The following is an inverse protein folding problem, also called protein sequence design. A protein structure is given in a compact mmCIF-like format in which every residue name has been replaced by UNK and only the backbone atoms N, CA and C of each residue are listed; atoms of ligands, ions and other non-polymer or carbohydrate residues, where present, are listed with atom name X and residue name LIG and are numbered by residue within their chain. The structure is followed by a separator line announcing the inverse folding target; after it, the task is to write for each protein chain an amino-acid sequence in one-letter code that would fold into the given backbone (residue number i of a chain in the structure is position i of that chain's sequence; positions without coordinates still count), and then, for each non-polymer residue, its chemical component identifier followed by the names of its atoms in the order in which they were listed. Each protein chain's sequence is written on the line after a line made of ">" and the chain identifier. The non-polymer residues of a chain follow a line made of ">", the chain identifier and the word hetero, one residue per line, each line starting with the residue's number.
data_IF_935920752621
#
_entry.id   IF_935920752621
#
_cell.length_a   1.000
_cell.length_b   1.000
_cell.length_c   1.000
_cell.angle_alpha   90.00
_cell.angle_beta   90.00
_cell.angle_gamma   90.00
#
_symmetry.space_group_name_H-M   'P 1'
#
loop_
_entity.id
_entity.type
_entity.pdbx_description
1 polymer ?
#
# COMPACT_ATOMS: atom_id res chain seq x y z
N UNK A 1 -36.01 -22.23 -3.17
CA UNK A 1 -37.15 -21.95 -3.77
C UNK A 1 -35.99 -22.17 -4.99
N UNK A 2 -37.12 -22.67 -6.29
CA UNK A 2 -36.64 -22.89 -7.38
C UNK A 2 -35.54 -21.56 -7.98
N UNK A 3 -34.84 -21.46 -8.76
CA UNK A 3 -33.79 -20.14 -9.19
C UNK A 3 -34.75 -19.88 -10.36
N UNK A 4 -35.18 -18.61 -10.01
CA UNK A 4 -35.90 -17.65 -10.92
C UNK A 4 -34.98 -17.49 -11.85
N UNK A 5 -35.14 -17.80 -13.35
CA UNK A 5 -34.71 -17.00 -14.55
C UNK A 5 -34.42 -15.89 -15.04
N UNK A 6 -33.77 -15.44 -15.12
CA UNK A 6 -33.77 -13.71 -15.80
C UNK A 6 -32.66 -14.19 -17.00
N UNK A 7 -32.46 -13.13 -17.59
CA UNK A 7 -31.96 -12.74 -18.85
C UNK A 7 -32.22 -11.37 -18.87
N UNK A 8 -30.26 -11.23 -19.24
CA UNK A 8 -29.93 -10.10 -19.41
C UNK A 8 -28.30 -10.22 -20.20
N UNK A 9 -28.24 -9.10 -21.15
CA UNK A 9 -26.79 -9.04 -21.98
C UNK A 9 -25.79 -8.50 -20.60
N UNK A 10 -24.85 -9.40 -20.91
CA UNK A 10 -23.58 -8.40 -20.15
C UNK A 10 -22.07 -8.26 -21.35
N UNK A 11 -21.72 -7.29 -21.35
CA UNK A 11 -20.49 -7.07 -22.21
C UNK A 11 -19.77 -6.99 -21.64
N UNK A 12 -18.29 -7.75 -22.13
CA UNK A 12 -16.78 -8.14 -21.33
C UNK A 12 -16.29 -7.41 -22.80
N UNK A 13 -14.80 -6.68 -22.03
CA UNK A 13 -13.87 -6.80 -23.07
C UNK A 13 -13.12 -7.89 -23.30
N UNK A 14 -12.28 -8.17 -24.28
CA UNK A 14 -11.36 -9.62 -24.52
C UNK A 14 -10.52 -10.09 -23.19
N UNK A 15 -10.19 -9.15 -22.76
CA UNK A 15 -9.03 -9.28 -21.52
C UNK A 15 -10.33 -10.10 -20.15
N UNK A 16 -11.37 -9.63 -19.72
CA UNK A 16 -12.26 -9.74 -18.68
C UNK A 16 -12.66 -11.43 -18.92
N UNK A 17 -12.75 -11.58 -20.38
CA UNK A 17 -13.52 -12.74 -20.98
C UNK A 17 -12.02 -13.94 -21.19
N UNK A 18 -11.04 -13.80 -21.18
CA UNK A 18 -9.79 -14.14 -21.27
C UNK A 18 -9.70 -14.84 -19.76
N UNK A 19 -9.83 -13.78 -18.73
CA UNK A 19 -9.92 -14.20 -17.11
C UNK A 19 -10.52 -15.29 -16.45
N UNK A 20 -12.19 -14.86 -16.85
CA UNK A 20 -13.29 -15.78 -16.79
C UNK A 20 -12.93 -17.33 -17.12
N UNK A 21 -12.39 -17.28 -18.78
CA UNK A 21 -12.36 -18.74 -19.00
C UNK A 21 -11.16 -19.51 -18.39
N UNK A 22 -9.92 -18.74 -18.06
CA UNK A 22 -8.55 -18.76 -16.97
C UNK A 22 -8.96 -19.26 -16.32
N UNK A 23 -9.89 -18.68 -15.47
CA UNK A 23 -10.40 -19.04 -13.96
C UNK A 23 -11.47 -20.31 -13.91
N UNK A 24 -12.44 -20.43 -14.87
CA UNK A 24 -13.04 -21.47 -15.42
C UNK A 24 -12.59 -23.03 -15.48
N UNK A 25 -11.35 -23.05 -16.25
CA UNK A 25 -10.77 -24.10 -16.33
C UNK A 25 -9.88 -25.00 -15.11
N UNK A 26 -9.19 -23.79 -14.27
CA UNK A 26 -9.39 -24.31 -13.02
C UNK A 26 -9.79 -24.80 -11.74
N UNK A 27 -11.37 -25.39 -12.15
CA UNK A 27 -12.26 -25.43 -11.45
C UNK A 27 -12.38 -26.84 -11.54
N UNK A 28 -12.30 -28.11 -10.26
CA UNK A 28 -12.09 -28.95 -10.26
C UNK A 28 -13.67 -30.11 -10.65
N UNK A 29 -13.53 -30.78 -11.92
CA UNK A 29 -14.64 -30.88 -12.41
C UNK A 29 -14.51 -31.07 -13.84
N UNK A 30 -13.81 -30.52 -14.52
CA UNK A 30 -13.64 -30.50 -16.15
C UNK A 30 -14.05 -29.24 -16.53
N UNK A 31 -14.16 -28.23 -16.01
CA UNK A 31 -14.12 -26.70 -17.16
C UNK A 31 -15.97 -26.29 -17.13
N UNK A 32 -15.99 -25.22 -15.83
CA UNK A 32 -17.14 -24.99 -16.09
C UNK A 32 -17.73 -24.00 -17.37
N UNK A 33 -18.74 -23.90 -18.19
CA UNK A 33 -19.11 -23.33 -19.05
C UNK A 33 -19.04 -22.10 -18.61
N UNK A 34 -18.99 -21.15 -19.76
CA UNK A 34 -18.83 -19.34 -19.57
C UNK A 34 -19.78 -19.18 -18.17
N UNK A 35 -21.57 -19.16 -18.92
CA UNK A 35 -22.34 -19.00 -17.93
C UNK A 35 -22.44 -19.20 -16.07
N UNK A 36 -21.69 -21.19 -16.15
CA UNK A 36 -21.75 -21.39 -14.73
C UNK A 36 -20.47 -20.70 -14.09
N UNK A 37 -19.10 -19.98 -14.77
CA UNK A 37 -18.04 -18.93 -14.51
C UNK A 37 -18.84 -17.98 -13.84
N UNK A 38 -19.40 -17.30 -14.71
CA UNK A 38 -19.70 -16.26 -13.92
C UNK A 38 -20.85 -16.01 -13.56
N UNK A 39 -22.13 -17.08 -13.04
CA UNK A 39 -22.91 -17.61 -11.66
C UNK A 39 -21.64 -17.30 -10.81
N UNK A 40 -21.19 -18.51 -10.85
CA UNK A 40 -19.92 -18.61 -9.37
C UNK A 40 -19.14 -17.69 -8.92
N UNK A 41 -18.64 -16.66 -10.19
CA UNK A 41 -18.20 -15.12 -9.68
C UNK A 41 -19.11 -14.12 -9.53
N UNK A 42 -19.77 -14.27 -9.38
CA UNK A 42 -21.37 -13.15 -9.04
C UNK A 42 -21.28 -13.68 -7.52
N UNK A 43 -21.72 -14.84 -7.62
CA UNK A 43 -22.04 -15.56 -6.46
C UNK A 43 -20.94 -15.12 -5.51
N UNK A 44 -19.70 -15.60 -5.68
CA UNK A 44 -18.35 -14.99 -4.89
C UNK A 44 -18.63 -13.82 -5.21
N UNK A 45 -18.58 -13.06 -5.64
CA UNK A 45 -18.90 -11.31 -5.08
C UNK A 45 -20.40 -11.03 -4.39
N UNK A 46 -21.54 -11.27 -4.22
CA UNK A 46 -22.10 -10.98 -4.04
C UNK A 46 -22.13 -11.85 -2.54
N UNK A 47 -21.74 -12.79 -2.22
CA UNK A 47 -20.98 -13.46 -1.06
C UNK A 47 -19.91 -12.41 -0.52
N UNK A 48 -18.77 -11.61 -1.14
CA UNK A 48 -17.66 -10.80 -1.03
C UNK A 48 -18.51 -9.97 -0.39
N UNK A 49 -19.89 -9.18 -0.85
CA UNK A 49 -20.68 -8.32 -0.48
C UNK A 49 -21.12 -8.42 1.17
N UNK A 50 -21.01 -9.71 1.60
CA UNK A 50 -20.27 -10.03 2.73
C UNK A 50 -19.04 -9.27 3.60
N UNK A 51 -19.08 -7.81 3.35
CA UNK A 51 -17.82 -6.95 3.44
C UNK A 51 -17.82 -6.67 5.09
N UNK A 52 -18.69 -7.06 5.84
CA UNK A 52 -18.58 -6.99 7.45
C UNK A 52 -18.17 -8.60 8.59
N UNK A 53 -17.97 -9.87 7.30
CA UNK A 53 -17.56 -11.14 7.69
C UNK A 53 -16.11 -11.60 7.15
N UNK A 54 -15.38 -12.71 7.81
CA UNK A 54 -14.38 -13.19 7.72
C UNK A 54 -14.87 -14.36 6.95
N UNK A 55 -14.23 -15.36 5.80
CA UNK A 55 -14.45 -16.60 5.57
C UNK A 55 -13.22 -17.76 5.35
N UNK A 56 -13.83 -18.78 5.98
CA UNK A 56 -13.16 -19.79 6.91
C UNK A 56 -13.25 -21.03 6.15
N UNK A 57 -12.47 -21.29 5.53
CA UNK A 57 -12.87 -23.01 4.93
C UNK A 57 -12.89 -24.18 5.68
N UNK A 58 -13.45 -25.27 5.64
CA UNK A 58 -13.34 -26.34 6.80
C UNK A 58 -12.13 -26.87 6.88
N UNK A 59 -10.89 -26.66 6.10
CA UNK A 59 -9.34 -27.09 6.06
C UNK A 59 -9.08 -25.86 7.12
N UNK A 60 -9.19 -24.59 7.11
CA UNK A 60 -8.59 -23.50 7.82
C UNK A 60 -8.99 -23.53 8.91
N UNK A 61 -10.57 -23.77 9.44
CA UNK A 61 -11.08 -24.13 10.73
C UNK A 61 -10.56 -25.17 11.58
N UNK A 62 -10.05 -26.45 11.14
CA UNK A 62 -9.10 -27.43 11.60
C UNK A 62 -7.87 -26.96 12.05
N UNK A 63 -7.32 -26.24 11.38
CA UNK A 63 -6.11 -25.97 11.21
C UNK A 63 -6.18 -24.84 12.54
N UNK A 64 -7.05 -23.86 12.17
CA UNK A 64 -7.02 -22.73 13.51
C UNK A 64 -6.83 -23.64 14.69
N UNK A 65 -7.82 -24.09 14.98
CA UNK A 65 -8.32 -24.93 16.18
C UNK A 65 -6.45 -26.16 16.95
N UNK A 66 -6.56 -26.84 15.66
CA UNK A 66 -5.20 -27.33 16.21
C UNK A 66 -4.21 -26.41 16.36
N UNK A 67 -3.75 -25.03 16.20
CA UNK A 67 -2.99 -24.07 16.62
C UNK A 67 -3.70 -23.32 17.79
N UNK A 68 -4.36 -23.44 17.99
CA UNK A 68 -5.21 -23.49 19.71
C UNK A 68 -4.21 -24.56 20.58
N UNK A 69 -4.89 -25.75 20.19
CA UNK A 69 -4.27 -26.76 21.07
C UNK A 69 -2.56 -27.01 20.91
N UNK A 70 -2.09 -26.69 20.18
CA UNK A 70 -0.48 -26.65 20.57
C UNK A 70 -0.43 -25.27 21.09
N UNK A 71 -1.01 -23.99 21.12
CA UNK A 71 -0.88 -22.75 22.14
C UNK A 71 -0.87 -23.17 23.24
N UNK A 72 -2.06 -23.96 23.63
CA UNK A 72 -2.38 -24.51 24.99
C UNK A 72 -1.30 -25.65 25.45
N UNK A 73 -0.80 -26.24 24.57
CA UNK A 73 0.22 -27.18 24.59
C UNK A 73 1.18 -26.70 25.69
N UNK A 74 2.03 -25.54 24.46
CA UNK A 74 3.00 -24.44 24.94
C UNK A 74 2.89 -23.93 26.33
N UNK A 75 1.86 -23.59 26.40
CA UNK A 75 1.48 -22.57 27.56
C UNK A 75 1.57 -21.07 27.29
N UNK A 76 1.39 -20.89 26.04
CA UNK A 76 1.74 -19.26 25.51
C UNK A 76 1.06 -18.17 26.05
N UNK A 77 1.24 -17.61 27.01
CA UNK A 77 0.71 -16.60 27.54
C UNK A 77 0.16 -15.40 26.59
N UNK A 78 -0.94 -14.68 26.36
CA UNK A 78 -1.25 -13.73 25.83
C UNK A 78 -1.08 -13.53 24.25
N UNK A 79 -1.30 -14.34 23.94
CA UNK A 79 -1.14 -14.47 21.88
C UNK A 79 -1.67 -13.68 21.67
N UNK A 80 -1.11 -12.52 20.76
CA UNK A 80 -1.66 -11.39 19.63
C UNK A 80 -2.44 -11.99 18.52
N UNK A 81 -2.65 -13.32 18.63
CA UNK A 81 -3.56 -14.15 17.46
C UNK A 81 -5.04 -14.31 17.99
N UNK A 82 -4.65 -14.51 19.26
CA UNK A 82 -5.87 -14.72 20.23
C UNK A 82 -6.57 -15.78 19.78
N UNK A 83 -6.20 -17.50 20.04
CA UNK A 83 -6.57 -18.19 19.03
C UNK A 83 -8.04 -18.75 19.88
N UNK A 84 -8.23 -18.87 21.36
CA UNK A 84 -9.58 -18.83 21.89
C UNK A 84 -11.00 -17.83 21.04
N UNK A 85 -10.75 -16.79 20.98
CA UNK A 85 -11.44 -16.10 20.21
C UNK A 85 -11.85 -16.31 18.96
N UNK A 86 -10.64 -16.40 17.85
CA UNK A 86 -10.90 -17.43 16.82
C UNK A 86 -11.48 -18.87 16.70
N UNK A 87 -11.48 -19.74 17.88
CA UNK A 87 -12.13 -20.91 18.05
C UNK A 87 -13.86 -20.57 18.75
N UNK A 88 -13.97 -19.84 19.73
CA UNK A 88 -15.42 -19.25 19.69
C UNK A 88 -16.01 -18.96 18.98
N UNK A 89 -15.53 -18.02 17.85
CA UNK A 89 -16.20 -17.59 16.22
C UNK A 89 -16.25 -19.00 15.30
N UNK A 90 -15.80 -19.50 15.58
CA UNK A 90 -15.58 -21.04 14.63
C UNK A 90 -16.88 -21.83 15.12
N UNK A 91 -16.96 -21.85 16.27
CA UNK A 91 -17.93 -22.69 16.89
C UNK A 91 -19.26 -22.07 17.24
N UNK A 92 -19.46 -20.83 17.41
CA UNK A 92 -20.38 -19.88 17.37
C UNK A 92 -21.33 -19.04 16.13
N UNK A 93 -20.59 -19.86 14.98
CA UNK A 93 -20.48 -19.22 13.70
C UNK A 93 -20.30 -17.26 13.66
N UNK A 94 -19.93 -16.70 14.33
CA UNK A 94 -19.84 -15.46 14.89
C UNK A 94 -18.85 -14.77 13.53
N UNK A 95 -18.97 -15.22 12.54
CA UNK A 95 -17.67 -14.91 11.58
C UNK A 95 -17.98 -13.53 10.92
N UNK A 96 -18.59 -12.26 11.65
CA UNK A 96 -18.48 -10.81 11.77
C UNK A 96 -17.40 -10.12 12.84
N UNK A 97 -17.80 -11.04 13.72
CA UNK A 97 -16.29 -10.65 14.98
C UNK A 97 -15.24 -10.35 15.15
N UNK A 98 -14.61 -10.90 13.49
CA UNK A 98 -13.25 -10.65 13.57
C UNK A 98 -12.54 -9.16 12.84
N UNK A 99 -13.62 -9.11 12.14
CA UNK A 99 -13.42 -7.77 11.09
C UNK A 99 -13.51 -6.66 12.19
N UNK A 100 -14.22 -6.75 13.23
CA UNK A 100 -14.51 -6.05 14.59
C UNK A 100 -13.47 -5.67 15.68
N UNK A 101 -12.65 -6.94 16.12
CA UNK A 101 -12.29 -7.07 17.20
C UNK A 101 -10.43 -7.60 16.40
N UNK A 102 -10.33 -7.34 15.52
CA UNK A 102 -8.94 -7.78 14.97
C UNK A 102 -8.75 -7.15 13.46
N UNK A 103 -9.45 -5.99 13.64
CA UNK A 103 -9.02 -4.97 12.66
C UNK A 103 -8.13 -4.85 11.93
N UNK A 104 -6.94 -4.98 12.71
CA UNK A 104 -5.05 -4.71 12.24
C UNK A 104 -4.98 -5.90 11.45
N UNK A 105 -5.71 -7.48 11.46
CA UNK A 105 -5.37 -8.48 10.30
C UNK A 105 -6.58 -8.39 9.45
N UNK A 106 -7.86 -8.42 10.02
CA UNK A 106 -8.97 -8.33 9.22
C UNK A 106 -9.60 -6.94 8.53
N UNK A 107 -8.87 -6.41 7.89
CA UNK A 107 -9.17 -5.00 7.31
C UNK A 107 -9.33 -5.42 5.98
N UNK A 108 -10.44 -4.32 5.20
CA UNK A 108 -10.01 -4.18 3.94
C UNK A 108 -9.28 -3.63 3.25
N UNK A 109 -8.53 -2.49 4.47
CA UNK A 109 -7.30 -1.73 3.24
C UNK A 109 -6.17 -2.37 2.79
N UNK A 110 -5.69 -1.88 1.64
CA UNK A 110 -4.64 -2.63 0.62
C UNK A 110 -4.04 -1.34 0.26
N UNK A 111 -2.86 -1.04 0.47
CA UNK A 111 -1.86 -0.30 -0.29
C UNK A 111 -2.29 -0.01 -1.57
N UNK A 112 -2.67 1.40 -2.45
CA UNK A 112 -2.41 1.24 -4.10
C UNK A 112 -1.08 1.20 -4.70
N UNK A 113 -1.22 0.35 -5.25
CA UNK A 113 0.88 -0.18 -6.18
C UNK A 113 1.30 1.44 -6.39
N UNK A 114 0.37 2.12 -7.12
CA UNK A 114 0.66 3.37 -7.52
C UNK A 114 1.06 4.73 -6.11
N UNK A 115 0.55 4.31 -5.34
CA UNK A 115 0.71 5.39 -3.59
C UNK A 115 2.42 4.97 -3.51
N UNK A 116 2.53 3.32 -3.60
CA UNK A 116 3.74 2.39 -3.19
C UNK A 116 4.83 3.64 -3.85
N UNK A 117 4.63 3.21 -5.45
CA UNK A 117 5.54 3.57 -6.08
C UNK A 117 6.38 4.80 -5.88
N UNK A 118 4.85 6.45 -5.95
CA UNK A 118 5.23 7.78 -5.25
C UNK A 118 5.88 8.19 -4.18
N UNK A 119 5.65 6.88 -3.19
CA UNK A 119 6.57 7.10 -2.28
C UNK A 119 8.17 7.15 -2.04
N UNK A 120 8.27 6.01 -2.96
CA UNK A 120 9.33 5.57 -3.10
C UNK A 120 10.50 6.29 -3.89
N UNK A 121 9.51 6.98 -5.21
CA UNK A 121 10.13 7.37 -6.32
C UNK A 121 10.69 9.25 -5.21
N UNK A 122 9.59 9.67 -4.60
CA UNK A 122 9.57 10.82 -3.61
C UNK A 122 10.57 10.93 -2.56
N UNK A 123 11.35 9.18 -2.03
CA UNK A 123 12.04 9.11 -0.88
C UNK A 123 13.47 9.04 -1.35
N UNK A 124 13.29 8.57 -2.65
CA UNK A 124 14.40 8.61 -3.49
C UNK A 124 15.28 9.65 -4.27
N UNK A 125 14.58 10.64 -4.61
CA UNK A 125 14.71 12.19 -5.03
C UNK A 125 15.21 12.74 -4.01
N UNK A 126 14.23 12.94 -2.87
CA UNK A 126 14.50 13.70 -1.73
C UNK A 126 16.12 13.24 -1.27
N UNK A 127 16.46 11.79 -1.28
CA UNK A 127 17.49 11.52 -0.86
C UNK A 127 18.87 12.27 -1.43
N UNK A 128 18.75 12.14 -3.01
CA UNK A 128 19.90 12.55 -3.80
C UNK A 128 19.92 14.12 -3.85
N UNK A 129 19.17 14.69 -3.41
CA UNK A 129 18.93 16.55 -2.79
C UNK A 129 19.40 16.93 -1.76
N UNK A 130 19.22 15.88 -0.81
CA UNK A 130 19.61 16.58 0.96
C UNK A 130 21.51 15.92 0.86
N UNK A 131 21.58 14.66 -0.07
CA UNK A 131 23.08 14.22 0.05
C UNK A 131 24.08 15.33 -0.66
N UNK A 132 23.87 16.03 -2.06
CA UNK A 132 24.43 17.16 -2.42
C UNK A 132 24.02 18.48 -1.74
N UNK A 133 22.88 18.61 -1.37
CA UNK A 133 23.20 19.98 -0.79
C UNK A 133 24.00 19.92 0.41
N UNK A 134 23.80 18.98 1.40
CA UNK A 134 25.15 18.78 2.55
C UNK A 134 26.50 19.02 2.00
N UNK A 135 26.44 18.63 0.78
CA UNK A 135 28.78 18.58 0.01
C UNK A 135 28.59 19.62 -0.57
N UNK A 136 27.62 20.86 -0.44
CA UNK A 136 27.73 21.99 -1.10
C UNK A 136 28.81 23.34 -0.24
N UNK A 137 28.99 23.97 -1.08
CA UNK A 137 29.57 25.15 0.09
C UNK A 137 28.64 26.02 0.58
N UNK A 138 29.40 26.94 1.41
CA UNK A 138 27.87 28.14 2.19
C UNK A 138 27.93 28.74 0.47
N UNK A 139 28.46 29.66 -0.32
CA UNK A 139 28.29 30.22 -1.31
C UNK A 139 27.76 29.49 -2.31
N UNK A 140 27.57 28.18 -2.36
CA UNK A 140 26.65 27.81 -3.17
C UNK A 140 25.33 27.32 -2.57
N UNK A 141 25.04 27.26 -1.07
CA UNK A 141 23.94 27.48 -0.39
C UNK A 141 23.47 28.45 -0.43
N UNK A 142 23.99 29.49 -0.21
CA UNK A 142 23.52 31.20 -0.43
C UNK A 142 23.08 31.38 -1.56
N UNK A 143 23.32 31.01 -3.33
CA UNK A 143 22.97 30.84 -4.28
C UNK A 143 21.40 29.96 -4.35
N UNK A 144 21.44 28.63 -4.01
CA UNK A 144 20.33 28.33 -3.63
C UNK A 144 18.97 29.10 -2.62
N UNK A 145 19.55 29.38 -1.93
CA UNK A 145 18.41 30.20 -0.90
C UNK A 145 18.05 31.21 -1.61
N UNK A 146 18.83 32.33 -2.36
CA UNK A 146 18.77 33.32 -3.61
C UNK A 146 18.06 33.04 -4.36
N UNK A 147 17.78 31.51 -5.05
CA UNK A 147 16.83 31.15 -6.34
C UNK A 147 15.45 30.91 -5.77
N UNK A 148 15.41 29.92 -4.79
CA UNK A 148 14.46 29.06 -4.39
C UNK A 148 13.78 30.22 -3.29
N UNK A 149 13.60 30.71 -2.38
CA UNK A 149 13.15 31.48 -1.71
C UNK A 149 13.39 30.54 -0.06
N UNK A 150 12.24 30.67 0.80
CA UNK A 150 12.09 29.95 1.71
C UNK A 150 12.71 28.38 1.68
N UNK A 151 11.52 27.82 0.67
CA UNK A 151 12.45 26.24 0.86
C UNK A 151 13.92 25.78 0.55
N UNK A 152 14.84 27.34 -0.06
CA UNK A 152 16.26 27.41 -0.41
C UNK A 152 17.20 27.32 0.67
N UNK A 153 16.62 27.71 2.10
CA UNK A 153 17.02 28.12 2.92
C UNK A 153 17.13 26.95 4.10
N UNK A 154 15.93 25.86 4.04
CA UNK A 154 16.22 24.61 4.56
C UNK A 154 15.94 23.44 3.59
N UNK A 155 16.75 23.52 2.83
CA UNK A 155 16.31 22.24 1.95
C UNK A 155 16.01 20.47 2.79
N UNK A 156 14.92 20.41 3.40
CA UNK A 156 14.80 19.26 3.80
C UNK A 156 13.64 18.74 3.26
N UNK A 157 13.55 17.27 2.97
CA UNK A 157 12.41 16.36 2.87
C UNK A 157 11.33 16.64 4.31
N UNK A 158 9.77 17.51 4.08
CA UNK A 158 8.88 17.86 4.54
C UNK A 158 8.20 16.55 5.06
N UNK A 159 7.81 15.75 4.15
CA UNK A 159 6.66 14.67 4.51
C UNK A 159 5.88 14.76 3.72
N UNK A 160 4.91 14.37 4.16
CA UNK A 160 3.05 14.18 3.49
C UNK A 160 1.97 14.73 4.39
N UNK A 161 1.35 15.02 3.60
CA UNK A 161 0.31 15.75 4.41
C UNK A 161 -0.45 14.45 5.64
N UNK A 162 -0.69 14.67 6.63
CA UNK A 162 -1.12 13.45 7.58
C UNK A 162 -2.55 14.00 7.19
N UNK A 163 -3.41 14.90 7.59
CA UNK A 163 -4.78 14.63 7.07
C UNK A 163 -4.94 14.68 5.80
N UNK A 164 -4.70 14.46 4.52
CA UNK A 164 -4.82 14.38 3.12
C UNK A 164 -4.20 13.38 2.05
N UNK A 165 -3.07 12.72 2.62
CA UNK A 165 -1.76 12.06 2.53
C UNK A 165 -1.34 10.74 3.51
N UNK A 166 -2.52 10.70 3.92
CA UNK A 166 -2.02 9.60 5.18
C UNK A 166 -2.03 8.01 5.19
N UNK A 167 -2.43 7.69 3.83
CA UNK A 167 -1.71 6.23 3.16
C UNK A 167 -0.08 6.78 2.82
N UNK A 168 0.05 7.53 1.94
CA UNK A 168 1.51 7.85 1.53
C UNK A 168 2.14 8.37 3.00
N UNK A 169 2.07 8.86 3.91
CA UNK A 169 2.39 8.90 4.79
C UNK A 169 2.78 7.48 5.76
N UNK A 170 1.76 6.61 5.62
CA UNK A 170 1.82 5.73 6.76
C UNK A 170 3.12 4.47 5.70
N UNK A 171 3.12 4.44 4.49
CA UNK A 171 3.96 3.78 3.33
C UNK A 171 5.49 4.36 3.59
N UNK A 172 5.73 5.16 3.99
CA UNK A 172 6.57 6.26 4.15
C UNK A 172 7.33 6.06 5.12
N UNK A 173 6.66 6.10 6.61
CA UNK A 173 7.23 5.35 7.96
C UNK A 173 7.29 3.63 7.67
N UNK A 174 6.77 2.93 7.01
CA UNK A 174 6.81 1.66 7.16
C UNK A 174 7.78 1.10 6.77
N UNK A 175 7.99 1.88 4.94
CA UNK A 175 9.69 1.92 4.26
C UNK A 175 10.85 1.80 5.49
N UNK A 176 10.85 3.24 5.95
CA UNK A 176 11.73 3.91 6.97
C UNK A 176 12.11 3.17 8.01
N UNK A 177 10.79 3.20 8.91
CA UNK A 177 10.89 2.29 10.21
C UNK A 177 10.87 1.38 10.21
N UNK A 178 10.44 -0.04 9.41
CA UNK A 178 10.04 -1.01 9.81
C UNK A 178 10.57 -2.08 9.15
N UNK A 179 11.27 -1.45 7.39
CA UNK A 179 11.75 -2.02 6.30
C UNK A 179 13.24 -1.43 6.43
N UNK A 180 13.64 -0.51 7.67
CA UNK A 180 14.68 0.10 7.27
C UNK A 180 15.65 0.52 6.23
N UNK A 181 14.74 0.98 5.23
CA UNK A 181 15.08 1.75 3.93
C UNK A 181 15.05 3.28 4.39
N UNK A 182 15.87 4.08 3.33
CA UNK A 182 16.25 5.25 3.43
C UNK A 182 16.24 5.96 4.72
N UNK A 183 16.94 5.13 4.91
CA UNK A 183 17.49 5.33 6.70
C UNK A 183 18.03 6.85 7.03
N UNK A 184 18.39 7.79 6.14
CA UNK A 184 18.43 9.43 6.10
C UNK A 184 17.51 9.55 6.77
N UNK A 185 15.82 9.75 6.52
CA UNK A 185 14.93 9.89 6.64
C UNK A 185 14.08 9.23 8.65
N UNK A 186 15.20 8.50 9.21
CA UNK A 186 14.89 8.12 10.24
C UNK A 186 14.55 8.79 11.72
N UNK A 187 13.78 9.07 12.30
CA UNK A 187 13.33 9.52 13.75
C UNK A 187 13.33 10.61 12.75
N UNK A 188 12.88 11.63 11.34
CA UNK A 188 11.69 12.35 11.45
C UNK A 188 10.28 12.67 11.71
N UNK A 189 10.01 14.05 11.68
CA UNK A 189 8.42 13.70 11.16
C UNK A 189 8.43 14.01 9.96
N UNK A 190 7.21 13.47 9.52
CA UNK A 190 7.41 12.84 7.94
C UNK A 190 5.74 13.40 7.94
N UNK A 191 5.37 13.97 8.67
CA UNK A 191 3.70 14.88 8.63
C UNK A 191 4.26 16.72 7.79
N UNK A 192 3.82 16.79 6.90
CA UNK A 192 4.25 18.20 6.34
C UNK A 192 3.42 19.54 6.98
N UNK A 193 1.96 19.13 7.33
CA UNK A 193 0.80 19.67 7.97
C UNK A 193 0.56 20.60 6.69
N UNK A 194 0.58 20.60 5.44
CA UNK A 194 0.18 20.83 4.01
C UNK A 194 0.55 20.12 3.12
N UNK A 195 -0.33 19.62 2.08
CA UNK A 195 -0.56 19.14 0.78
C UNK A 195 0.77 18.77 -0.12
N UNK A 196 1.73 17.87 -0.10
CA UNK A 196 2.70 17.80 -0.73
C UNK A 196 2.89 16.65 -2.23
N UNK A 197 1.69 15.78 -2.38
CA UNK A 197 1.95 15.42 -3.55
C UNK A 197 2.07 15.20 -4.84
N UNK A 198 1.41 16.63 -5.18
CA UNK A 198 1.57 17.47 -6.45
C UNK A 198 3.09 17.86 -6.72
N UNK A 199 3.29 18.35 -5.87
CA UNK A 199 4.74 19.36 -5.95
C UNK A 199 5.48 17.98 -5.94
N UNK A 200 5.96 17.33 -5.15
CA UNK A 200 6.46 16.01 -5.45
C UNK A 200 6.70 15.68 -6.41
N UNK A 201 5.17 14.68 -7.19
CA UNK A 201 5.27 14.15 -8.61
C UNK A 201 5.53 14.97 -9.69
N UNK A 202 5.71 16.54 -9.49
CA UNK A 202 6.19 17.28 -10.60
C UNK A 202 7.58 17.76 -10.20
N UNK A 203 8.19 17.35 -9.23
CA UNK A 203 9.83 17.84 -8.96
C UNK A 203 10.00 16.07 -9.59
N UNK A 204 9.57 15.01 -9.29
CA UNK A 204 10.06 13.69 -9.82
C UNK A 204 9.90 13.74 -11.41
N UNK A 205 8.78 14.26 -12.00
CA UNK A 205 9.05 14.13 -13.59
C UNK A 205 10.19 14.61 -14.04
N UNK A 206 11.31 15.95 -13.09
CA UNK A 206 12.25 16.40 -13.60
C UNK A 206 13.47 15.87 -13.13
N UNK A 207 13.00 15.56 -11.87
CA UNK A 207 13.94 14.13 -11.47
C UNK A 207 14.58 12.85 -11.92
N UNK A 208 13.71 11.83 -13.10
CA UNK A 208 13.48 10.96 -13.53
C UNK A 208 14.65 11.15 -14.71
N UNK A 209 14.37 11.87 -15.63
CA UNK A 209 15.84 11.99 -16.96
C UNK A 209 16.97 12.27 -15.90
N UNK A 210 17.03 13.49 -14.71
CA UNK A 210 18.27 14.01 -14.39
C UNK A 210 19.30 12.32 -13.68
N UNK A 211 18.27 11.69 -12.88
CA UNK A 211 18.64 9.80 -11.84
C UNK A 211 19.30 9.67 -12.76
N UNK A 212 19.16 8.88 -14.51
CA UNK A 212 19.77 7.91 -15.17
C UNK A 212 21.39 8.68 -15.19
N UNK A 213 21.36 10.14 -15.11
CA UNK A 213 22.85 10.35 -15.51
C UNK A 213 24.16 10.93 -14.41
N UNK A 214 23.16 10.40 -12.89
CA UNK A 214 23.89 10.64 -12.04
C UNK A 214 24.76 9.41 -11.45
N UNK A 215 25.47 8.29 -12.23
CA UNK A 215 26.23 7.30 -12.25
C UNK A 215 27.70 8.04 -11.59
N UNK A 216 27.62 8.11 -10.51
CA UNK A 216 29.42 8.65 -9.74
C UNK A 216 29.35 9.70 -9.55
N UNK A 217 28.55 10.61 -9.45
CA UNK A 217 28.07 11.94 -9.29
C UNK A 217 26.91 11.86 -8.41
N UNK A 218 26.94 13.26 -7.33
CA UNK A 218 25.71 13.61 -6.76
C UNK A 218 25.24 14.75 -8.37
N UNK A 219 23.88 15.47 -7.49
CA UNK A 219 23.46 16.22 -8.61
C UNK A 219 24.06 18.11 -8.00
N UNK A 220 24.10 18.38 -8.99
CA UNK A 220 24.86 20.00 -8.91
C UNK A 220 23.87 20.76 -8.41
N UNK A 221 24.54 22.17 -8.13
CA UNK A 221 23.51 23.23 -7.97
C UNK A 221 22.18 23.74 -8.53
N UNK A 222 22.73 23.82 -9.73
CA UNK A 222 21.12 24.17 -10.98
C UNK A 222 20.25 22.96 -10.59
N UNK A 223 21.04 21.81 -11.03
CA UNK A 223 20.04 20.30 -10.54
C UNK A 223 18.79 20.66 -9.20
N UNK A 224 19.75 21.12 -8.38
CA UNK A 224 18.99 20.94 -7.13
C UNK A 224 17.82 22.21 -7.31
N UNK A 225 18.51 23.32 -7.73
CA UNK A 225 17.39 25.00 -7.96
C UNK A 225 16.56 24.58 -8.58
N UNK A 226 16.79 23.69 -10.23
CA UNK A 226 15.82 23.52 -10.66
C UNK A 226 14.85 22.06 -10.18
N UNK A 227 14.95 21.28 -9.80
CA UNK A 227 14.48 20.66 -8.54
C UNK A 227 13.06 21.23 -7.37
N UNK A 228 14.05 22.67 -6.79
CA UNK A 228 13.06 23.05 -5.95
C UNK A 228 12.03 24.50 -6.42
N UNK A 229 12.80 25.08 -7.57
CA UNK A 229 11.90 26.04 -8.31
C UNK A 229 10.52 26.17 -8.08
N UNK A 230 9.72 25.20 -8.11
CA UNK A 230 8.62 24.74 -8.78
C UNK A 230 7.62 24.32 -6.98
N UNK A 231 7.18 24.94 -6.14
CA UNK A 231 6.10 24.68 -5.66
C UNK A 231 4.92 25.58 -5.70
N UNK A 232 4.10 25.64 -5.87
CA UNK A 232 3.25 25.90 -6.22
C UNK A 232 1.98 24.55 -6.96
#
# INVERSE_FOLDING_TARGET
>A
MPPKSERFELRLDEEQLARVDAWAKQQRGGGLSRAAAIRELIDIGLSAGSSRSVRFSDGEKMLMLMMGDIFKALKIKDPESNPQFLADVIYGGHYWAPKWDMQGVFHDHVDNPDDVRHVVDVLDMWSFIEEAYAGFTAVEKKKIAEQVGPLGESVQFAGFDGNNESNQMSIARFLVEKMARFSRFKNRDLNSHYPTYHGYKRMFERFEPMRTKLVGHGLSVEQVITLLQMPA
#
